data_IF_450078614026
#
_entry.id   IF_450078614026
#
_cell.length_a   1.000
_cell.length_b   1.000
_cell.length_c   1.000
_cell.angle_alpha   90.00
_cell.angle_beta   90.00
_cell.angle_gamma   90.00
#
_symmetry.space_group_name_H-M   'P 1'
#
loop_
_entity.id
_entity.type
_entity.pdbx_description
1 polymer ?
#
# COMPACT_ATOMS: atom_id res chain seq x y z
N UNK A 1 -28.85 -6.95 -1.08
CA UNK A 1 -27.64 -7.47 -1.60
C UNK A 1 -26.66 -8.67 -0.56
N UNK A 2 -26.45 -9.75 -1.29
CA UNK A 2 -25.96 -10.50 -0.15
C UNK A 2 -24.54 -10.24 -0.50
N UNK A 3 -23.26 -10.18 0.71
CA UNK A 3 -22.00 -10.25 0.69
C UNK A 3 -22.00 -11.30 1.57
N UNK A 4 -20.53 -12.28 1.00
CA UNK A 4 -19.81 -13.35 1.11
C UNK A 4 -18.29 -12.69 1.29
N UNK A 5 -17.82 -13.41 2.12
CA UNK A 5 -16.52 -13.30 2.13
C UNK A 5 -15.83 -14.57 2.74
N UNK A 6 -15.00 -14.69 1.64
CA UNK A 6 -13.98 -16.05 1.80
C UNK A 6 -12.63 -15.60 2.42
N UNK A 7 -12.09 -15.41 3.81
CA UNK A 7 -10.40 -15.23 3.90
C UNK A 7 -9.29 -16.18 3.32
N UNK A 8 -8.42 -16.21 2.37
CA UNK A 8 -7.57 -17.14 2.14
C UNK A 8 -6.16 -16.94 2.59
N UNK A 9 -5.62 -18.64 3.23
CA UNK A 9 -4.29 -18.62 4.07
C UNK A 9 -2.89 -17.56 3.60
N UNK A 10 -3.55 -16.81 2.30
CA UNK A 10 -2.09 -15.93 1.52
C UNK A 10 -2.34 -14.61 2.04
N UNK A 11 -3.47 -14.08 2.71
CA UNK A 11 -3.58 -12.92 2.93
C UNK A 11 -4.41 -11.96 1.82
N UNK A 12 -5.14 -12.92 1.27
CA UNK A 12 -6.31 -12.38 0.47
C UNK A 12 -7.57 -12.43 0.89
N UNK A 13 -8.57 -11.57 0.91
CA UNK A 13 -10.51 -11.92 0.81
C UNK A 13 -10.92 -11.85 -0.77
N UNK A 14 -11.68 -12.73 -0.94
CA UNK A 14 -12.85 -13.02 -1.89
C UNK A 14 -13.85 -12.36 -1.01
N UNK A 15 -14.63 -11.46 -1.70
CA UNK A 15 -15.84 -10.48 -1.39
C UNK A 15 -17.03 -11.06 -2.53
N UNK A 16 -17.81 -11.89 -2.28
CA UNK A 16 -18.64 -12.42 -3.76
C UNK A 16 -20.03 -11.13 -3.34
N UNK A 17 -20.41 -10.74 -4.03
CA UNK A 17 -21.73 -9.96 -4.03
C UNK A 17 -22.65 -10.35 -5.10
N UNK A 18 -23.96 -11.01 -4.31
CA UNK A 18 -25.15 -11.37 -5.06
C UNK A 18 -25.79 -10.23 -5.01
N UNK A 19 -26.38 -9.71 -5.90
CA UNK A 19 -27.70 -8.54 -6.17
C UNK A 19 -28.95 -9.28 -6.14
N UNK A 20 -29.83 -9.36 -5.25
CA UNK A 20 -31.38 -9.50 -5.07
C UNK A 20 -32.32 -8.72 -6.05
N UNK A 21 -33.44 -9.34 -6.33
CA UNK A 21 -34.31 -8.79 -7.03
C UNK A 21 -34.80 -7.03 -6.90
N UNK A 22 -34.70 -7.16 -5.26
CA UNK A 22 -34.92 -5.54 -4.66
C UNK A 22 -33.96 -4.35 -5.18
N UNK A 23 -32.85 -5.24 -5.28
CA UNK A 23 -31.70 -4.14 -5.30
C UNK A 23 -31.42 -4.06 -6.75
N UNK A 24 -31.93 -5.08 -7.80
CA UNK A 24 -32.25 -4.74 -9.33
C UNK A 24 -33.26 -3.72 -9.45
N UNK A 25 -34.38 -3.49 -8.94
CA UNK A 25 -35.14 -2.71 -9.43
C UNK A 25 -34.73 -1.27 -8.48
N UNK A 26 -34.36 -1.32 -8.22
CA UNK A 26 -33.45 0.63 -7.59
C UNK A 26 -32.49 0.94 -8.53
N UNK A 27 -31.19 -0.44 -8.65
CA UNK A 27 -30.73 0.03 -9.93
C UNK A 27 -30.85 0.47 -11.10
N UNK A 28 -32.34 -0.48 -11.64
CA UNK A 28 -32.99 -0.01 -12.81
C UNK A 28 -33.48 1.90 -12.33
N UNK A 29 -33.97 2.06 -11.66
CA UNK A 29 -34.40 3.21 -11.10
C UNK A 29 -33.71 4.32 -11.44
N UNK A 30 -32.20 4.20 -11.09
CA UNK A 30 -31.28 5.04 -11.20
C UNK A 30 -30.99 5.37 -12.52
N UNK A 31 -30.24 4.05 -12.83
CA UNK A 31 -29.39 4.23 -14.09
C UNK A 31 -30.81 4.80 -15.53
N UNK A 32 -32.21 4.67 -15.05
CA UNK A 32 -33.04 5.03 -16.09
C UNK A 32 -33.27 6.72 -15.43
N UNK A 33 -33.25 6.74 -14.29
CA UNK A 33 -32.95 8.36 -14.27
C UNK A 33 -31.70 9.49 -14.51
N UNK A 34 -30.97 8.56 -14.38
CA UNK A 34 -29.40 9.17 -15.06
C UNK A 34 -29.11 8.98 -16.66
N UNK A 35 -29.73 8.53 -17.02
CA UNK A 35 -29.61 7.78 -18.20
C UNK A 35 -30.85 9.17 -19.16
N UNK A 36 -31.86 9.67 -18.29
CA UNK A 36 -33.04 10.34 -18.85
C UNK A 36 -32.06 11.75 -19.05
N UNK A 37 -31.18 12.24 -18.29
CA UNK A 37 -30.59 13.30 -17.86
C UNK A 37 -29.96 13.96 -19.62
N UNK A 38 -29.19 12.72 -19.62
CA UNK A 38 -28.36 12.78 -21.40
C UNK A 38 -28.65 12.30 -22.38
N UNK A 39 -30.14 11.51 -22.64
CA UNK A 39 -30.70 11.00 -23.43
C UNK A 39 -31.72 12.23 -24.69
N UNK A 40 -31.32 12.19 -25.87
CA UNK A 40 -32.42 12.99 -26.76
C UNK A 40 -33.21 11.78 -27.40
N UNK A 41 -34.94 12.08 -26.62
CA UNK A 41 -35.57 11.29 -27.33
C UNK A 41 -36.81 12.01 -27.84
N UNK A 42 -37.48 11.53 -29.12
CA UNK A 42 -38.32 12.81 -29.66
C UNK A 42 -39.67 12.42 -29.15
N UNK A 43 -39.83 13.55 -28.90
CA UNK A 43 -41.39 14.40 -27.99
C UNK A 43 -41.21 14.16 -26.68
N UNK A 44 -40.17 14.33 -25.62
CA UNK A 44 -39.31 14.76 -24.55
C UNK A 44 -38.60 15.71 -24.61
N UNK A 45 -38.64 16.55 -23.30
CA UNK A 45 -37.39 17.54 -22.91
C UNK A 45 -36.37 16.61 -22.18
N UNK A 46 -35.08 16.60 -22.78
CA UNK A 46 -34.39 16.17 -21.92
C UNK A 46 -34.05 15.86 -20.32
N UNK A 47 -34.31 15.38 -19.88
CA UNK A 47 -34.04 15.09 -18.13
C UNK A 47 -35.55 14.50 -17.84
N UNK A 48 -36.62 14.66 -18.41
CA UNK A 48 -37.58 14.53 -17.99
C UNK A 48 -38.81 13.26 -18.99
N UNK A 49 -37.77 12.60 -19.36
CA UNK A 49 -38.07 11.23 -20.05
C UNK A 49 -38.71 10.22 -18.91
N UNK A 50 -40.30 9.64 -18.97
CA UNK A 50 -40.41 9.12 -18.37
C UNK A 50 -39.80 7.73 -18.04
N UNK A 51 -39.44 6.93 -16.87
CA UNK A 51 -39.05 5.70 -16.61
C UNK A 51 -39.10 4.58 -17.74
N UNK A 52 -40.45 3.98 -18.27
CA UNK A 52 -41.01 3.03 -18.64
C UNK A 52 -40.29 3.57 -19.99
N UNK A 53 -40.46 4.51 -20.73
CA UNK A 53 -40.05 5.16 -21.75
C UNK A 53 -38.30 4.70 -22.17
N UNK A 54 -37.65 4.81 -21.06
CA UNK A 54 -36.07 4.47 -21.10
C UNK A 54 -35.89 3.50 -21.07
N UNK A 55 -36.80 2.37 -20.33
CA UNK A 55 -36.90 0.82 -20.13
C UNK A 55 -37.09 0.14 -21.72
N UNK A 56 -37.71 1.04 -22.48
CA UNK A 56 -38.55 0.28 -23.44
C UNK A 56 -37.56 0.50 -24.72
N UNK A 57 -37.11 1.91 -24.95
CA UNK A 57 -35.84 1.89 -25.38
C UNK A 57 -34.68 1.22 -25.33
N UNK A 58 -34.33 1.26 -24.47
CA UNK A 58 -32.11 0.24 -23.71
C UNK A 58 -32.96 -0.94 -23.49
N UNK A 59 -33.97 -1.39 -23.11
CA UNK A 59 -33.77 -2.83 -22.31
C UNK A 59 -33.41 -3.17 -21.28
N UNK A 60 -33.84 -3.73 -20.30
CA UNK A 60 -34.02 -4.02 -18.68
C UNK A 60 -31.77 -3.99 -18.43
N UNK A 61 -31.57 -5.04 -19.50
CA UNK A 61 -30.67 -5.47 -19.16
C UNK A 61 -28.87 -4.73 -19.03
N UNK A 62 -29.45 -3.63 -20.40
CA UNK A 62 -28.42 -2.48 -20.15
C UNK A 62 -28.39 -1.29 -19.18
N UNK A 63 -29.61 -1.31 -18.48
CA UNK A 63 -29.61 -0.47 -17.61
C UNK A 63 -29.22 -0.76 -16.20
N UNK A 64 -28.93 -1.99 -15.96
CA UNK A 64 -28.54 -2.61 -14.95
C UNK A 64 -27.30 -3.06 -15.56
N UNK A 65 -26.22 -2.63 -16.26
CA UNK A 65 -24.80 -2.94 -16.67
C UNK A 65 -24.20 -1.38 -16.23
N UNK A 66 -25.53 -0.27 -16.84
CA UNK A 66 -24.98 0.90 -16.73
C UNK A 66 -25.01 1.11 -15.16
N UNK A 67 -26.31 0.76 -14.06
CA UNK A 67 -26.12 1.03 -13.42
C UNK A 67 -24.98 0.40 -12.02
N UNK A 68 -24.72 -0.65 -12.70
CA UNK A 68 -23.56 -1.66 -11.99
C UNK A 68 -22.26 -1.05 -12.13
N UNK A 69 -21.89 -0.30 -13.37
CA UNK A 69 -20.50 0.34 -13.84
C UNK A 69 -20.63 1.48 -12.88
N UNK A 70 -21.56 2.28 -12.67
CA UNK A 70 -21.59 3.71 -11.66
C UNK A 70 -21.44 3.39 -10.05
N UNK A 71 -22.39 2.19 -9.84
CA UNK A 71 -22.12 1.70 -8.69
C UNK A 71 -21.32 1.16 -8.13
N UNK A 72 -20.36 0.08 -8.58
CA UNK A 72 -19.46 -0.95 -8.54
C UNK A 72 -18.15 -0.27 -7.46
N UNK A 73 -18.20 0.60 -7.66
CA UNK A 73 -16.95 1.62 -6.36
C UNK A 73 -17.33 1.34 -5.46
N UNK A 74 -19.09 1.87 -5.23
CA UNK A 74 -19.80 2.29 -4.31
C UNK A 74 -20.57 1.08 -2.86
N UNK A 75 -20.56 -0.14 -4.09
CA UNK A 75 -20.91 -1.33 -3.88
C UNK A 75 -19.78 -2.03 -3.09
N UNK A 76 -18.41 -1.97 -3.26
CA UNK A 76 -17.32 -2.44 -3.10
C UNK A 76 -17.21 -1.75 -1.71
N UNK A 77 -16.98 -0.38 -1.83
CA UNK A 77 -16.91 0.23 -0.33
C UNK A 77 -17.44 0.09 0.59
N UNK A 78 -18.71 -0.38 0.24
CA UNK A 78 -19.86 -0.80 1.44
C UNK A 78 -19.44 -2.14 1.95
N UNK A 79 -19.02 -3.25 1.18
CA UNK A 79 -18.52 -4.20 1.13
C UNK A 79 -18.00 -4.43 2.38
N UNK A 80 -16.71 -3.49 1.81
CA UNK A 80 -15.44 -3.69 2.50
C UNK A 80 -15.61 -2.68 4.24
N UNK A 81 -16.60 -1.62 4.40
CA UNK A 81 -17.17 -1.01 5.35
C UNK A 81 -17.74 -2.33 6.66
N UNK A 82 -18.65 -2.85 5.78
CA UNK A 82 -19.69 -3.88 6.48
C UNK A 82 -19.29 -4.68 7.18
N UNK A 83 -17.89 -5.66 6.59
CA UNK A 83 -16.96 -6.58 7.03
C UNK A 83 -15.46 -6.46 7.77
N UNK A 84 -15.55 -4.85 7.83
CA UNK A 84 -14.15 -4.02 8.49
C UNK A 84 -13.04 -4.82 7.80
N UNK A 85 -13.02 -4.73 6.79
CA UNK A 85 -11.72 -5.49 5.73
C UNK A 85 -10.76 -3.95 5.36
N UNK A 86 -9.79 -4.59 6.16
CA UNK A 86 -8.50 -3.25 5.65
C UNK A 86 -8.05 -3.97 4.13
N UNK A 87 -8.97 -3.12 3.31
CA UNK A 87 -7.98 -3.77 1.90
C UNK A 87 -6.50 -2.97 1.52
N UNK A 88 -5.28 -3.51 1.14
CA UNK A 88 -4.07 -3.06 0.67
C UNK A 88 -3.67 -3.37 -0.62
N UNK A 89 -4.84 -3.26 -1.20
CA UNK A 89 -4.39 -3.33 -2.56
C UNK A 89 -5.86 -3.14 -3.25
N UNK A 90 -5.46 -2.39 -4.50
CA UNK A 90 -7.01 -2.60 -5.53
C UNK A 90 -7.20 -4.43 -6.07
N UNK A 91 -8.20 -3.56 -5.55
CA UNK A 91 -9.28 -5.50 -5.53
C UNK A 91 -9.45 -5.56 -7.23
N UNK A 92 -8.64 -7.41 -7.91
CA UNK A 92 -9.46 -7.64 -9.00
C UNK A 92 -10.45 -8.08 -9.46
N UNK A 93 -11.30 -7.60 -10.31
CA UNK A 93 -12.66 -7.61 -10.62
C UNK A 93 -13.30 -9.17 -11.59
N UNK A 94 -14.36 -9.65 -11.22
CA UNK A 94 -14.37 -10.71 -12.06
C UNK A 94 -16.02 -10.97 -11.92
N UNK A 95 -16.43 -11.00 -13.16
CA UNK A 95 -18.07 -11.12 -13.37
C UNK A 95 -18.23 -12.88 -13.09
N UNK A 96 -19.19 -13.14 -12.24
CA UNK A 96 -19.33 -14.31 -12.35
C UNK A 96 -20.54 -14.88 -12.91
N UNK A 97 -21.62 -14.22 -12.87
CA UNK A 97 -22.84 -14.73 -13.37
C UNK A 97 -23.59 -13.59 -13.86
N UNK A 98 -24.55 -13.46 -14.83
CA UNK A 98 -25.29 -12.00 -15.13
C UNK A 98 -26.87 -12.54 -14.72
N UNK A 99 -27.23 -13.80 -15.13
CA UNK A 99 -28.35 -14.30 -14.21
C UNK A 99 -28.50 -15.36 -13.53
N UNK A 100 -28.34 -15.24 -11.58
CA UNK A 100 -28.44 -13.99 -11.26
C UNK A 100 -27.50 -13.38 -11.31
N UNK A 101 -26.92 -11.46 -11.10
CA UNK A 101 -25.84 -10.79 -11.08
C UNK A 101 -25.09 -11.26 -10.07
N UNK A 102 -23.94 -12.12 -10.14
CA UNK A 102 -22.63 -12.17 -9.23
C UNK A 102 -21.65 -11.50 -9.14
N UNK A 103 -20.69 -11.18 -8.56
CA UNK A 103 -19.05 -10.61 -9.12
C UNK A 103 -18.42 -10.94 -7.74
N UNK A 104 -17.25 -10.66 -7.80
CA UNK A 104 -16.41 -11.12 -7.21
C UNK A 104 -15.22 -10.39 -6.98
N UNK A 105 -15.49 -9.82 -6.15
CA UNK A 105 -13.39 -8.84 -5.69
C UNK A 105 -12.51 -9.57 -5.17
N UNK A 106 -11.36 -9.76 -5.73
CA UNK A 106 -10.27 -10.24 -5.02
C UNK A 106 -9.26 -8.85 -4.24
N UNK A 107 -9.12 -9.22 -3.36
CA UNK A 107 -8.40 -8.07 -2.62
C UNK A 107 -7.51 -8.83 -1.85
N UNK A 108 -5.86 -8.28 -1.57
CA UNK A 108 -5.08 -8.73 -0.34
C UNK A 108 -5.54 -7.94 0.69
N UNK A 109 -5.20 -8.61 1.67
CA UNK A 109 -6.09 -8.04 3.30
C UNK A 109 -4.93 -8.07 4.16
N UNK A 110 -4.21 -7.17 5.02
CA UNK A 110 -3.19 -7.51 6.24
C UNK A 110 -3.11 -8.48 6.75
N UNK A 111 -1.96 -9.26 6.47
CA UNK A 111 -2.19 -10.89 7.38
C UNK A 111 -2.13 -10.63 9.05
N UNK A 112 -2.82 -11.62 9.64
CA UNK A 112 -3.04 -10.97 10.92
C UNK A 112 -1.66 -11.77 11.42
N UNK A 113 -0.67 -11.34 12.56
CA UNK A 113 1.01 -11.62 12.51
C UNK A 113 0.20 -12.14 14.03
N UNK A 114 0.65 -13.24 14.63
CA UNK A 114 0.97 -13.76 15.83
C UNK A 114 2.18 -13.91 16.09
N UNK A 115 2.83 -12.94 16.58
CA UNK A 115 3.88 -12.50 17.60
C UNK A 115 3.96 -13.94 18.70
N UNK A 116 5.05 -14.90 18.00
CA UNK A 116 5.66 -15.92 19.31
C UNK A 116 6.16 -15.21 20.13
N UNK A 117 6.23 -15.39 22.01
CA UNK A 117 7.12 -14.73 22.61
C UNK A 117 8.61 -14.62 22.29
N UNK A 118 8.86 -13.36 22.02
CA UNK A 118 10.09 -12.19 21.86
C UNK A 118 11.12 -12.79 22.95
N UNK A 119 10.50 -13.06 24.21
CA UNK A 119 11.69 -13.60 25.40
C UNK A 119 12.67 -14.44 24.61
N UNK A 120 12.30 -15.27 23.95
CA UNK A 120 13.67 -16.79 23.38
C UNK A 120 14.46 -15.72 22.58
N UNK A 121 14.28 -14.43 22.14
CA UNK A 121 15.29 -13.96 21.62
C UNK A 121 16.49 -13.23 22.14
N UNK A 122 17.40 -14.26 22.00
CA UNK A 122 19.01 -13.91 23.16
C UNK A 122 19.84 -12.92 22.31
N UNK A 123 19.50 -11.45 22.21
CA UNK A 123 20.45 -10.29 21.80
C UNK A 123 21.54 -10.60 22.38
N UNK A 124 22.80 -11.00 21.83
CA UNK A 124 24.32 -11.05 22.40
C UNK A 124 24.37 -9.67 22.52
N UNK A 125 24.79 -8.92 23.96
CA UNK A 125 25.10 -7.49 24.47
C UNK A 125 26.78 -7.32 24.12
N UNK A 126 26.83 -6.54 22.81
CA UNK A 126 28.40 -6.38 23.19
C UNK A 126 28.65 -5.36 24.03
N UNK A 127 29.74 -6.01 24.98
CA UNK A 127 29.99 -5.10 26.06
C UNK A 127 31.57 -4.42 25.93
N UNK A 128 31.53 -3.73 25.67
CA UNK A 128 33.13 -2.73 25.32
C UNK A 128 33.29 -2.54 26.62
N UNK A 129 34.60 -3.27 26.78
CA UNK A 129 35.46 -2.68 28.42
C UNK A 129 36.09 -2.01 27.91
N UNK A 130 36.15 -0.21 28.27
CA UNK A 130 37.29 0.67 28.45
C UNK A 130 38.59 0.03 29.12
N UNK A 131 39.85 0.07 28.63
CA UNK A 131 40.94 -0.78 29.63
C UNK A 131 42.02 0.39 29.64
N UNK A 132 42.77 0.33 30.06
CA UNK A 132 43.69 1.39 31.00
C UNK A 132 44.80 1.85 29.89
N UNK A 133 45.43 0.78 29.38
CA UNK A 133 45.81 1.04 27.80
C UNK A 133 45.22 1.60 26.81
N UNK A 134 43.63 1.54 26.15
CA UNK A 134 43.32 2.26 25.55
C UNK A 134 43.44 3.90 25.90
N UNK A 135 42.83 4.02 27.18
CA UNK A 135 42.98 5.45 27.73
C UNK A 135 44.71 5.78 27.66
N UNK A 136 45.76 5.05 27.82
CA UNK A 136 47.27 5.72 27.76
C UNK A 136 47.40 5.75 26.15
N UNK A 137 46.96 4.84 25.40
CA UNK A 137 47.01 4.56 24.46
C UNK A 137 46.83 6.41 23.45
N UNK A 138 44.91 6.66 24.02
CA UNK A 138 44.27 7.90 23.56
C UNK A 138 45.38 9.35 24.29
N UNK A 139 45.54 9.22 25.36
CA UNK A 139 46.41 10.32 26.37
C UNK A 139 47.61 10.92 25.10
N UNK A 140 48.43 9.42 25.06
CA UNK A 140 49.49 9.55 24.25
C UNK A 140 49.28 9.86 23.13
N UNK A 141 48.35 9.33 22.15
CA UNK A 141 48.19 10.31 20.50
C UNK A 141 47.89 11.80 21.28
N UNK A 142 47.22 12.38 22.20
CA UNK A 142 46.89 13.61 22.24
C UNK A 142 47.94 14.47 22.54
N UNK A 143 48.64 13.89 23.41
CA UNK A 143 50.12 14.88 23.55
C UNK A 143 50.95 14.59 22.61
N UNK A 144 51.12 13.80 21.45
CA UNK A 144 52.08 13.75 20.40
C UNK A 144 51.68 14.92 19.07
N UNK A 145 49.72 15.40 19.06
CA UNK A 145 49.28 15.98 18.65
C UNK A 145 49.38 17.13 19.27
N UNK A 146 49.73 17.82 20.10
CA UNK A 146 49.56 18.65 20.97
C UNK A 146 51.45 19.24 20.61
N UNK A 147 52.48 18.40 20.17
CA UNK A 147 53.79 18.17 20.75
C UNK A 147 54.41 19.67 19.76
N UNK A 148 55.23 20.71 19.58
CA UNK A 148 55.78 21.46 19.47
C UNK A 148 57.22 20.82 18.90
N UNK A 149 57.37 20.77 17.63
CA UNK A 149 58.81 20.84 17.26
C UNK A 149 60.04 22.05 16.96
N UNK A 150 60.97 22.05 17.51
CA UNK A 150 61.98 23.38 17.34
C UNK A 150 63.43 21.81 16.44
N UNK A 151 63.80 23.32 15.66
CA UNK A 151 64.98 22.56 14.56
C UNK A 151 66.25 22.24 15.63
N UNK A 152 66.83 21.25 15.08
CA UNK A 152 68.10 21.23 16.15
C UNK A 152 69.12 20.62 14.94
N UNK A 153 70.27 20.98 14.83
CA UNK A 153 71.11 20.60 13.80
C UNK A 153 72.33 19.59 14.62
N UNK A 154 71.72 18.52 14.54
CA UNK A 154 72.83 17.18 14.94
C UNK A 154 72.23 15.81 13.78
N UNK A 155 72.73 14.44 13.59
CA UNK A 155 72.62 13.60 13.30
C UNK A 155 70.95 13.25 13.97
N UNK A 156 69.79 13.01 12.84
CA UNK A 156 68.38 12.57 13.02
C UNK A 156 68.35 11.07 13.83
N UNK A 157 67.68 10.89 15.09
CA UNK A 157 67.51 10.34 15.80
C UNK A 157 65.93 9.47 15.93
N UNK A 158 65.93 8.08 16.14
CA UNK A 158 64.73 7.80 16.09
C UNK A 158 63.23 8.71 17.08
N UNK A 159 62.52 9.15 16.61
CA UNK A 159 61.15 10.22 17.38
C UNK A 159 61.32 11.63 16.57
N UNK A 160 62.28 11.50 16.07
CA UNK A 160 62.59 13.00 15.25
C UNK A 160 61.96 12.88 14.08
N UNK A 161 61.56 14.52 13.95
CA UNK A 161 60.29 14.74 12.73
C UNK A 161 61.34 15.13 11.69
N UNK A 162 61.31 14.56 10.37
CA UNK A 162 62.37 14.40 9.17
C UNK A 162 61.07 15.31 8.36
N UNK A 163 61.54 16.34 7.38
CA UNK A 163 60.63 17.08 6.30
C UNK A 163 61.74 16.74 5.12
N UNK A 164 60.73 15.97 4.58
CA UNK A 164 62.31 15.61 3.21
C UNK A 164 61.62 15.90 1.81
N UNK A 165 61.93 16.36 0.81
CA UNK A 165 61.67 16.44 -0.66
C UNK A 165 62.03 15.33 -0.93
N UNK A 166 61.58 14.77 -1.71
CA UNK A 166 61.91 13.87 -2.87
C UNK A 166 61.29 13.54 -4.13
N UNK A 167 62.19 13.10 -5.38
CA UNK A 167 61.91 12.67 -6.02
C UNK A 167 61.89 11.22 -6.42
N UNK A 168 61.03 10.68 -7.09
CA UNK A 168 60.89 9.09 -7.44
C UNK A 168 60.91 8.36 -8.95
N UNK A 169 62.11 8.00 -9.63
CA UNK A 169 62.30 7.95 -10.86
C UNK A 169 61.85 6.28 -11.14
N UNK A 170 61.17 5.76 -12.12
CA UNK A 170 61.16 4.27 -12.33
C UNK A 170 61.95 3.55 -12.55
#
# INVERSE_FOLDING_TARGET
MKFKVDKDKHSQAVITVTLEDKDLKGHREFAAKELAKTLDIKGFRKGHVPLDVVEENYGPEILIEFALEKKLSSIYQAALIENKIEAISQPDFKEVSKDPYVFEFTVAIKPEIDLKPLAKVKIKKIATKVTKKMVEEEINRQLNSAASFTKVDRESKKGDRIEIDFEGFD
#
